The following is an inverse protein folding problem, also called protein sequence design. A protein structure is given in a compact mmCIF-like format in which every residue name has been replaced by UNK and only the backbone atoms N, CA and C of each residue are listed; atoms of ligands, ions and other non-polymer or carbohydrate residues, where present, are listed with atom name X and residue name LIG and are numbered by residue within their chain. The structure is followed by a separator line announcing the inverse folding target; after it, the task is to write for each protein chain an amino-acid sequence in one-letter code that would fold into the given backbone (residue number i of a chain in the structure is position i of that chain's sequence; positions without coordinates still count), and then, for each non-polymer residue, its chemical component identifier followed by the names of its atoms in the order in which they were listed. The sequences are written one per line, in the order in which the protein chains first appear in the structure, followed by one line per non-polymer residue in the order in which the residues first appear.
data_IF_600746219325
#
_entry.id   IF_600746219325
#
_cell.length_a   1.000
_cell.length_b   1.000
_cell.length_c   1.000
_cell.angle_alpha   90.00
_cell.angle_beta   90.00
_cell.angle_gamma   90.00
#
_symmetry.space_group_name_H-M   'P 1'
#
loop_
_entity.id
_entity.type
_entity.pdbx_description
1 polymer ?
#
# COMPACT_ATOMS: atom_id res chain seq x y z
N UNK A 1 6.76 -5.56 0.00
CA UNK A 1 7.18 -4.56 -0.47
C UNK A 1 6.94 -4.04 -2.19
N UNK A 2 8.11 -4.90 -3.03
CA UNK A 2 8.26 -4.79 -4.20
C UNK A 2 7.02 -4.23 -4.69
N UNK A 3 5.85 -5.65 -4.87
CA UNK A 3 4.74 -5.79 -5.43
C UNK A 3 3.37 -4.44 -5.06
N UNK A 4 3.48 -4.21 -4.00
CA UNK A 4 2.55 -3.21 -3.96
C UNK A 4 3.52 -1.49 -4.16
N UNK A 5 4.55 -1.22 -3.53
CA UNK A 5 5.11 0.00 -3.76
C UNK A 5 5.32 0.33 -5.60
N UNK A 6 5.92 -1.00 -6.02
CA UNK A 6 5.93 -0.62 -7.76
C UNK A 6 4.79 -0.53 -8.30
N UNK A 7 3.69 -1.56 -8.17
CA UNK A 7 2.61 -1.26 -9.08
C UNK A 7 1.25 0.01 -8.48
N UNK A 8 1.34 0.59 -7.58
CA UNK A 8 0.69 1.74 -7.25
C UNK A 8 1.18 2.83 -7.90
N UNK A 9 3.08 2.86 -8.34
CA UNK A 9 3.05 4.30 -8.71
C UNK A 9 2.52 4.69 -9.86
N UNK A 10 2.07 3.76 -10.81
CA UNK A 10 1.69 4.53 -12.12
C UNK A 10 0.27 5.31 -12.30
N UNK A 11 -0.90 4.53 -11.63
CA UNK A 11 -2.19 5.09 -11.15
C UNK A 11 -2.05 6.28 -10.01
N UNK A 12 -0.99 6.05 -9.03
CA UNK A 12 -0.64 7.54 -8.04
C UNK A 12 0.39 9.03 -9.02
N UNK A 13 1.39 8.48 -10.45
CA UNK A 13 1.54 9.25 -11.17
C UNK A 13 0.93 10.15 -12.12
N UNK A 14 -0.39 9.32 -12.47
CA UNK A 14 -1.39 9.68 -13.59
C UNK A 14 -2.09 10.65 -13.00
N UNK A 15 -2.49 10.67 -11.24
CA UNK A 15 -3.21 11.48 -10.78
C UNK A 15 -2.55 13.10 -10.46
N UNK A 16 -1.42 12.60 -10.29
CA UNK A 16 -0.19 14.17 -9.87
C UNK A 16 0.12 14.65 -11.18
N UNK A 17 0.40 13.82 -12.47
CA UNK A 17 0.00 14.47 -13.60
C UNK A 17 -0.89 15.12 -14.21
N UNK A 18 -2.35 14.92 -13.69
CA UNK A 18 -3.40 15.32 -13.88
C UNK A 18 -3.80 16.70 -12.69
N UNK A 19 -3.03 16.72 -11.73
CA UNK A 19 -2.80 17.68 -10.92
C UNK A 19 -2.31 19.10 -11.24
N UNK A 20 -1.53 19.07 -12.50
CA UNK A 20 -0.21 20.65 -12.98
C UNK A 20 -1.68 20.78 -14.39
N UNK A 21 -2.70 19.62 -14.59
CA UNK A 21 -3.08 20.27 -16.00
C UNK A 21 -2.60 20.19 -16.96
N UNK A 22 -2.55 20.61 -18.14
CA UNK A 22 -2.07 20.58 -19.58
C UNK A 22 -0.52 20.31 -19.31
N UNK A 23 0.16 21.34 -18.74
CA UNK A 23 1.11 21.46 -18.12
C UNK A 23 1.91 19.71 -17.50
N UNK A 24 1.29 19.30 -17.29
CA UNK A 24 1.84 17.86 -16.51
C UNK A 24 1.67 17.09 -17.31
N UNK A 25 1.36 17.32 -18.84
CA UNK A 25 1.35 16.16 -19.74
C UNK A 25 2.46 16.02 -20.81
N UNK A 26 2.76 17.30 -20.54
CA UNK A 26 3.83 17.48 -21.88
C UNK A 26 5.46 17.25 -21.59
N UNK A 27 6.10 16.51 -22.58
CA UNK A 27 7.53 16.04 -21.89
C UNK A 27 8.60 16.87 -21.42
N UNK A 28 8.11 18.46 -21.41
CA UNK A 28 8.77 19.19 -20.72
C UNK A 28 8.78 19.32 -19.16
N UNK A 29 7.86 18.86 -18.75
CA UNK A 29 7.35 18.51 -17.23
C UNK A 29 8.19 17.44 -16.79
N UNK A 30 8.55 17.27 -15.47
CA UNK A 30 9.27 15.94 -14.98
C UNK A 30 7.97 14.78 -14.78
N UNK A 31 6.64 14.79 -14.59
CA UNK A 31 5.80 13.84 -14.70
C UNK A 31 5.55 13.23 -15.25
N UNK A 32 5.49 13.50 -16.94
CA UNK A 32 5.69 12.98 -18.06
C UNK A 32 6.78 11.39 -18.15
N UNK A 33 7.37 12.16 -17.91
CA UNK A 33 8.72 11.16 -17.91
C UNK A 33 8.48 10.40 -16.36
N UNK A 34 8.39 10.24 -15.37
CA UNK A 34 8.23 9.85 -13.96
C UNK A 34 7.00 8.51 -14.67
N UNK A 35 5.91 9.10 -14.82
CA UNK A 35 4.68 8.38 -15.31
C UNK A 35 5.22 7.23 -16.43
N UNK A 36 5.69 7.67 -17.38
CA UNK A 36 6.49 6.48 -18.31
C UNK A 36 7.93 5.46 -17.72
N UNK A 37 8.40 5.64 -16.23
CA UNK A 37 9.38 5.32 -15.78
C UNK A 37 8.91 4.41 -15.07
N UNK A 38 7.56 4.55 -14.33
CA UNK A 38 7.42 3.68 -13.61
C UNK A 38 6.70 1.83 -13.15
N UNK A 39 6.17 2.30 -14.40
CA UNK A 39 5.95 0.93 -15.19
C UNK A 39 7.46 -0.13 -14.86
N UNK A 40 8.60 0.56 -15.10
CA UNK A 40 9.09 -0.77 -15.10
C UNK A 40 10.00 -1.19 -13.76
N UNK A 41 9.67 -0.37 -12.93
CA UNK A 41 9.99 -0.64 -11.58
C UNK A 41 9.29 -2.81 -11.18
N UNK A 42 7.93 -2.25 -11.62
CA UNK A 42 6.97 -3.51 -11.57
C UNK A 42 7.14 -4.29 -12.55
N UNK A 43 8.13 -4.38 -13.53
CA UNK A 43 8.27 -5.13 -14.62
C UNK A 43 9.48 -6.28 -14.43
N UNK A 44 10.49 -5.17 -14.28
CA UNK A 44 11.68 -5.54 -13.99
C UNK A 44 12.27 -6.73 -12.65
N UNK A 45 13.16 -7.82 -12.71
CA UNK A 45 12.98 -8.90 -11.72
C UNK A 45 12.08 -9.18 -11.06
N UNK A 46 10.40 -9.68 -11.85
CA UNK A 46 10.25 -10.09 -11.44
C UNK A 46 8.16 -9.57 -11.29
N UNK A 47 7.69 -9.84 -12.21
CA UNK A 47 6.18 -8.76 -12.45
C UNK A 47 5.54 -9.36 -10.87
N UNK A 48 4.63 -8.94 -10.71
CA UNK A 48 3.71 -8.72 -9.55
C UNK A 48 3.05 -10.10 -9.69
N UNK A 49 3.01 -11.17 -11.04
CA UNK A 49 2.23 -12.61 -9.83
C UNK A 49 3.44 -13.09 -10.21
N UNK A 50 4.66 -12.82 -9.96
CA UNK A 50 5.91 -13.81 -9.63
C UNK A 50 6.25 -13.59 -8.62
N UNK A 51 5.73 -12.13 -7.86
CA UNK A 51 6.12 -11.87 -6.30
C UNK A 51 5.01 -12.22 -5.72
N UNK A 52 3.48 -12.18 -5.82
CA UNK A 52 2.69 -12.97 -5.41
C UNK A 52 2.99 -14.26 -5.14
N UNK A 53 3.40 -15.18 -6.17
CA UNK A 53 3.53 -16.62 -5.66
C UNK A 53 4.93 -16.53 -5.29
N UNK A 54 5.37 -15.92 -4.90
CA UNK A 54 6.51 -16.03 -4.05
C UNK A 54 6.56 -16.41 -2.49
N UNK A 55 5.30 -14.98 -2.10
CA UNK A 55 4.67 -14.96 -0.82
C UNK A 55 4.37 -16.17 -0.84
N UNK A 56 3.40 -16.89 -1.04
CA UNK A 56 2.69 -18.12 -1.53
C UNK A 56 3.89 -19.62 -1.07
N UNK A 57 4.87 -19.49 -2.35
CA UNK A 57 5.73 -20.42 -2.03
C UNK A 57 6.49 -20.43 -0.81
N UNK A 58 6.82 -19.09 -0.41
CA UNK A 58 7.29 -18.97 1.76
C UNK A 58 6.12 -19.69 2.46
N UNK A 59 4.35 -18.88 2.35
CA UNK A 59 3.40 -20.01 3.07
C UNK A 59 4.00 -20.75 3.18
N UNK A 60 3.73 -21.97 2.22
CA UNK A 60 4.06 -23.53 2.00
C UNK A 60 4.95 -23.74 2.64
N UNK A 61 6.02 -22.81 2.49
CA UNK A 61 7.68 -23.84 3.42
C UNK A 61 7.71 -23.38 4.61
N UNK A 62 7.62 -22.33 4.93
CA UNK A 62 7.83 -21.87 6.26
C UNK A 62 6.75 -20.53 6.69
N UNK A 63 6.03 -21.15 7.00
CA UNK A 63 4.29 -20.73 7.98
C UNK A 63 4.87 -20.10 9.09
N UNK A 64 6.02 -20.49 9.69
CA UNK A 64 6.58 -19.21 10.71
C UNK A 64 6.68 -18.31 10.66
N UNK A 65 7.32 -17.55 9.57
CA UNK A 65 8.03 -16.60 9.08
C UNK A 65 6.92 -15.53 8.99
N UNK A 66 5.21 -15.77 8.82
CA UNK A 66 4.61 -15.22 8.63
C UNK A 66 3.67 -14.45 9.80
N UNK A 67 4.06 -15.80 10.76
CA UNK A 67 3.25 -15.51 12.21
C UNK A 67 4.24 -14.62 12.96
N UNK A 68 5.72 -14.54 12.28
CA UNK A 68 6.59 -13.40 13.12
C UNK A 68 5.74 -12.18 12.33
N UNK A 69 5.63 -11.91 11.17
CA UNK A 69 5.57 -10.85 10.61
C UNK A 69 4.03 -10.27 10.89
N UNK A 70 3.54 -10.78 11.45
CA UNK A 70 1.91 -11.17 11.79
C UNK A 70 1.73 -10.33 13.84
N UNK A 71 2.85 -10.88 14.14
CA UNK A 71 3.12 -10.65 15.64
C UNK A 71 4.08 -9.28 15.64
N UNK A 72 4.49 -8.66 14.32
CA UNK A 72 4.92 -7.25 14.38
C UNK A 72 4.36 -6.02 13.80
N UNK A 73 3.27 -7.15 13.12
CA UNK A 73 2.17 -5.69 12.47
C UNK A 73 1.50 -5.63 14.00
N UNK A 74 0.90 -6.92 14.65
CA UNK A 74 -0.09 -6.39 15.71
C UNK A 74 0.31 -5.96 16.69
N UNK A 75 1.64 -5.84 17.58
CA UNK A 75 2.40 -4.94 18.35
C UNK A 75 2.46 -3.09 17.48
N UNK A 76 2.78 -3.24 16.63
CA UNK A 76 3.06 -2.21 16.21
C UNK A 76 1.12 -1.03 15.84
N UNK A 77 0.76 -1.89 15.27
CA UNK A 77 -0.45 -1.35 15.23
C UNK A 77 -1.31 -1.22 16.37
N UNK A 78 -0.90 -1.70 17.59
CA UNK A 78 -1.66 -2.11 19.17
C UNK A 78 -3.15 -2.28 19.24
N UNK A 79 -3.75 -1.89 19.94
CA UNK A 79 -5.02 -2.35 20.56
C UNK A 79 -6.54 -2.21 19.00
N UNK A 80 -5.71 -1.52 18.36
CA UNK A 80 -6.91 -1.20 16.69
C UNK A 80 -5.79 -2.42 15.85
N UNK A 81 -5.07 -3.50 16.24
CA UNK A 81 -4.26 -4.51 15.44
C UNK A 81 -5.56 -5.58 15.00
N UNK A 82 -6.16 -5.98 16.07
CA UNK A 82 -6.89 -6.88 16.25
C UNK A 82 -7.70 -7.54 14.88
N UNK A 83 -8.33 -6.67 14.44
CA UNK A 83 -9.20 -7.07 13.66
C UNK A 83 -8.43 -7.05 11.60
N UNK A 84 -7.72 -6.48 11.54
CA UNK A 84 -6.59 -6.55 10.41
C UNK A 84 -5.83 -7.96 10.75
N UNK A 85 -5.55 -8.54 11.91
CA UNK A 85 -4.48 -9.46 12.27
C UNK A 85 -5.53 -10.65 11.81
N UNK A 86 -6.90 -10.67 12.45
CA UNK A 86 -8.04 -11.90 11.72
C UNK A 86 -8.37 -11.43 10.42
N UNK A 87 -8.32 -10.41 9.67
CA UNK A 87 -8.03 -10.76 8.24
C UNK A 87 -6.88 -11.09 7.58
N UNK A 88 -5.35 -10.76 8.00
CA UNK A 88 -4.34 -11.35 7.71
C UNK A 88 -4.71 -12.84 7.47
N UNK A 89 -4.54 -13.84 9.08
CA UNK A 89 -5.09 -15.24 9.06
C UNK A 89 -5.69 -15.90 8.16
N UNK A 90 -6.99 -15.11 7.86
CA UNK A 90 -8.17 -15.54 7.09
C UNK A 90 -7.62 -15.71 5.19
N UNK A 91 -6.94 -14.41 5.20
CA UNK A 91 -6.56 -14.15 4.07
C UNK A 91 -5.40 -15.19 3.74
N UNK A 92 -4.10 -15.51 4.70
CA UNK A 92 -3.16 -16.90 4.18
C UNK A 92 -4.30 -18.44 4.28
N UNK A 93 -5.48 -19.02 4.70
CA UNK A 93 -6.27 -19.76 4.89
C UNK A 93 -6.72 -19.51 3.70
N UNK A 94 -6.99 -19.17 2.86
CA UNK A 94 -7.30 -18.97 1.65
C UNK A 94 -6.64 -19.37 0.69
N UNK A 95 -5.54 -18.48 0.67
CA UNK A 95 -4.16 -18.25 -0.01
C UNK A 95 -3.70 -19.89 -0.16
N UNK A 96 -3.68 -21.08 0.84
CA UNK A 96 -3.34 -21.68 1.24
C UNK A 96 -3.74 -23.31 0.18
N UNK A 97 -4.93 -22.78 -0.39
CA UNK A 97 -5.93 -23.46 -0.77
C UNK A 97 -6.08 -23.17 -2.21
N UNK A 98 -6.01 -21.69 -2.38
CA UNK A 98 -6.60 -20.77 -3.67
C UNK A 98 -5.04 -20.34 -4.30
N UNK A 99 -4.25 -20.80 -5.11
CA UNK A 99 -3.45 -19.63 -5.35
C UNK A 99 -3.87 -18.77 -6.36
N UNK A 100 -5.09 -18.60 -6.87
CA UNK A 100 -5.69 -17.38 -7.57
C UNK A 100 -5.47 -16.06 -6.17
N UNK A 101 -5.99 -16.27 -5.11
CA UNK A 101 -6.01 -15.55 -4.13
C UNK A 101 -4.77 -14.84 -3.87
N UNK A 102 -3.63 -15.10 -3.80
CA UNK A 102 -2.00 -14.77 -3.74
C UNK A 102 -2.30 -13.27 -4.15
N UNK A 103 -2.47 -12.55 -5.02
CA UNK A 103 -2.56 -11.26 -4.60
C UNK A 103 -3.06 -10.27 -4.08
N UNK A 104 -4.18 -10.84 -3.53
CA UNK A 104 -5.21 -10.12 -2.49
C UNK A 104 -4.72 -10.17 -0.68
N UNK A 105 -3.83 -11.94 -0.60
CA UNK A 105 -3.16 -11.82 0.42
C UNK A 105 -1.53 -11.22 0.48
N UNK A 106 -1.11 -10.83 -1.28
CA UNK A 106 0.47 -9.41 -0.75
C UNK A 106 -0.16 -8.19 -0.67
N UNK A 107 -1.44 -8.00 -1.11
CA UNK A 107 -1.95 -6.69 -0.89
C UNK A 107 -2.01 -6.40 0.53
N UNK A 108 -2.99 -7.36 0.72
CA UNK A 108 -3.20 -6.90 2.95
C UNK A 108 -2.16 -7.11 3.45
N UNK A 109 -0.83 -7.99 3.01
CA UNK A 109 0.22 -8.13 4.05
C UNK A 109 0.95 -6.28 3.80
N UNK A 110 0.95 -6.07 2.10
CA UNK A 110 1.31 -4.75 2.02
C UNK A 110 1.09 -3.81 3.05
N UNK A 111 -0.13 -3.21 3.00
CA UNK A 111 -1.19 -3.09 3.72
C UNK A 111 -1.07 -2.68 5.07
N UNK A 112 -0.85 -3.78 5.61
CA UNK A 112 -1.14 -4.19 6.61
C UNK A 112 0.30 -3.63 7.36
N UNK A 113 1.49 -3.69 6.85
CA UNK A 113 2.63 -3.95 7.14
C UNK A 113 3.20 -2.05 7.09
N UNK A 114 2.72 -1.35 5.93
CA UNK A 114 2.51 0.07 5.66
C UNK A 114 1.96 0.71 7.18
N UNK A 115 1.05 0.07 7.37
CA UNK A 115 -0.18 0.92 8.28
C UNK A 115 0.60 0.61 9.96
N UNK A 116 1.02 -0.18 10.20
CA UNK A 116 1.90 -0.72 11.10
C UNK A 116 3.12 0.18 11.23
N UNK A 117 3.84 0.32 10.05
CA UNK A 117 4.89 1.01 10.32
C UNK A 117 4.54 2.70 10.60
N UNK A 118 3.92 3.26 9.95
CA UNK A 118 3.01 4.47 10.16
C UNK A 118 2.64 4.82 11.76
N UNK A 119 2.23 3.66 12.03
CA UNK A 119 1.66 3.78 13.78
C UNK A 119 3.79 3.85 14.59
N UNK A 120 4.79 2.77 13.99
CA UNK A 120 5.31 2.65 14.67
C UNK A 120 6.66 3.99 14.83
N UNK A 121 6.46 4.69 13.76
CA UNK A 121 7.31 5.72 13.31
C UNK A 121 6.08 7.16 14.30
N UNK A 122 4.83 6.85 14.87
CA UNK A 122 4.14 8.08 15.06
C UNK A 122 3.55 9.03 14.72
N UNK A 123 3.45 8.78 13.15
CA UNK A 123 2.64 9.22 12.25
C UNK A 123 1.37 10.06 12.88
N UNK A 124 0.97 9.19 13.47
CA UNK A 124 -0.36 10.06 14.67
C UNK A 124 -1.71 9.91 13.50
N UNK A 125 -2.48 11.06 13.14
CA UNK A 125 -3.17 11.45 12.06
C UNK A 125 -2.94 11.00 10.77
N UNK A 126 -1.82 10.51 10.28
CA UNK A 126 -1.71 10.36 9.08
C UNK A 126 -2.09 8.74 9.04
N UNK A 127 -1.60 7.85 9.81
CA UNK A 127 -1.68 6.19 10.27
C UNK A 127 -3.11 5.82 10.59
N UNK A 128 -3.62 7.24 11.19
CA UNK A 128 -4.91 7.06 11.39
C UNK A 128 -6.00 6.78 9.88
N UNK A 129 -5.90 8.43 9.12
CA UNK A 129 -6.36 8.25 7.83
C UNK A 129 -6.01 6.69 6.63
N UNK A 130 -4.60 6.75 7.10
CA UNK A 130 -4.14 5.60 6.40
C UNK A 130 -4.95 4.22 7.01
N UNK A 131 -5.04 3.99 8.03
CA UNK A 131 -5.55 2.66 8.23
C UNK A 131 -7.12 3.17 8.07
N UNK A 132 -7.86 3.88 8.39
CA UNK A 132 -9.34 3.56 7.81
C UNK A 132 -9.87 3.81 6.53
N UNK A 133 -9.08 4.05 5.89
CA UNK A 133 -9.23 4.09 4.38
C UNK A 133 -8.61 2.68 3.84
N UNK A 134 -7.59 2.25 4.05
CA UNK A 134 -6.83 1.14 3.11
C UNK A 134 -7.26 -0.47 3.69
N UNK A 135 -7.45 0.02 5.42
CA UNK A 135 -7.73 -1.37 5.74
C UNK A 135 -9.35 -1.84 6.43
N UNK A 136 -10.20 -0.25 6.42
CA UNK A 136 -11.54 -0.43 6.58
C UNK A 136 -12.30 0.34 5.43
N UNK A 137 -12.20 0.75 4.38
CA UNK A 137 -12.74 1.32 3.53
C UNK A 137 -12.95 0.38 2.11
N UNK A 138 -14.19 1.28 1.36
CA UNK A 138 -15.14 0.06 0.76
C UNK A 138 -13.68 0.11 -0.86
N UNK A 139 -13.97 -0.23 -1.72
CA UNK A 139 -13.82 -0.77 -3.30
C UNK A 139 -13.56 0.50 -4.08
N UNK A 140 -12.50 0.94 -4.20
CA UNK A 140 -11.96 2.17 -5.16
C UNK A 140 -11.08 2.08 -6.39
N UNK A 141 -10.97 3.10 -7.35
CA UNK A 141 -10.00 3.23 -8.52
C UNK A 141 -9.62 4.24 -8.87
N UNK A 142 -10.00 5.02 -8.18
CA UNK A 142 -9.52 6.70 -8.42
C UNK A 142 -9.20 7.00 -6.93
N UNK A 143 -8.30 8.35 -6.86
CA UNK A 143 -7.62 9.23 -5.78
C UNK A 143 -9.05 9.85 -5.33
N UNK A 144 -8.95 11.07 -3.87
CA UNK A 144 -9.66 11.88 -3.52
C UNK A 144 -10.77 11.22 -2.40
N UNK A 145 -10.78 10.08 -1.94
CA UNK A 145 -11.55 9.06 -1.34
C UNK A 145 -11.68 9.50 0.10
N UNK A 146 -11.42 10.66 0.30
CA UNK A 146 -11.73 10.96 2.04
C UNK A 146 -12.51 12.13 2.36
N UNK A 147 -13.17 11.76 3.32
CA UNK A 147 -14.14 12.70 4.04
C UNK A 147 -13.76 13.94 5.03
N UNK A 148 -14.27 14.68 6.03
CA UNK A 148 -13.66 15.80 6.59
C UNK A 148 -13.77 15.48 8.04
N UNK A 149 -13.59 13.95 8.15
CA UNK A 149 -13.30 12.87 9.52
C UNK A 149 -11.53 13.46 9.45
N UNK A 150 -11.13 12.95 8.36
CA UNK A 150 -9.80 13.06 7.89
C UNK A 150 -9.25 14.71 7.51
N UNK A 151 -8.07 15.58 7.94
CA UNK A 151 -7.44 16.71 7.79
C UNK A 151 -6.92 16.67 6.99
N UNK A 152 -7.33 16.69 5.72
CA UNK A 152 -6.35 16.62 4.20
C UNK A 152 -4.78 17.78 4.41
N UNK A 153 -5.59 19.06 4.61
CA UNK A 153 -4.32 20.23 4.72
C UNK A 153 -3.26 19.79 5.78
N UNK A 154 -3.82 19.47 7.52
CA UNK A 154 -2.65 19.10 8.08
C UNK A 154 -1.78 17.65 7.54
N UNK A 155 -2.40 16.91 6.49
CA UNK A 155 -1.76 16.14 6.12
C UNK A 155 -0.79 16.07 4.66
N UNK A 156 -1.20 17.06 4.35
CA UNK A 156 -0.29 18.13 2.52
C UNK A 156 0.94 18.65 3.51
N UNK A 157 0.34 19.57 4.51
CA UNK A 157 1.34 20.46 5.37
C UNK A 157 2.38 20.35 5.94
N UNK A 158 2.35 18.12 7.01
CA UNK A 158 3.08 17.57 7.44
C UNK A 158 4.28 16.94 6.28
N UNK A 159 3.41 16.02 5.54
CA UNK A 159 4.45 15.53 4.27
C UNK A 159 5.15 16.25 3.01
N UNK A 160 4.72 17.56 2.84
CA UNK A 160 5.12 18.48 2.16
C UNK A 160 4.99 20.03 2.52
N UNK A 161 5.79 20.15 3.37
CA UNK A 161 5.91 21.39 3.73
C UNK A 161 6.39 22.40 2.59
N UNK A 162 5.75 23.79 3.00
CA UNK A 162 6.37 24.64 2.15
C UNK A 162 7.44 25.01 2.14
N UNK A 163 8.25 25.16 0.54
CA UNK A 163 9.74 25.44 0.15
C UNK A 163 9.73 26.45 1.04
N UNK A 164 10.04 26.94 1.76
CA UNK A 164 10.86 28.19 2.41
C UNK A 164 12.11 28.81 1.55
#
# INVERSE_FOLDING_TARGET
VKYWVCKIAPGLLYEAMECLGGNGYVEEAPLARYYREAPVNAIWEGSGNVMALDVLRVLGRAPGLFEEVLAGIDRDLGTGGRGTIGVLKAAMQVAATDQGSARLLTEQLALSAAAAELRRLGAGRIADAFVETRLGGQWRTTYGMLDSRHDARMIIDTLYPPVT
#
